data_IF_553944685388
#
_entry.id   IF_553944685388
#
_cell.length_a   1.000
_cell.length_b   1.000
_cell.length_c   1.000
_cell.angle_alpha   90.00
_cell.angle_beta   90.00
_cell.angle_gamma   90.00
#
_symmetry.space_group_name_H-M   'P 1'
#
loop_
_entity.id
_entity.type
_entity.pdbx_description
1 polymer ?
#
# COMPACT_ATOMS: atom_id res chain seq x y z
N UNK A 1 11.99 0.58 6.07
CA UNK A 1 12.38 1.86 5.93
C UNK A 1 11.65 3.37 6.50
N UNK A 2 12.35 4.19 7.01
CA UNK A 2 11.35 5.55 7.31
C UNK A 2 10.74 5.75 6.66
N UNK A 3 9.01 6.25 6.99
CA UNK A 3 8.20 7.28 6.10
C UNK A 3 7.94 8.29 6.64
N UNK A 4 7.86 8.68 8.02
CA UNK A 4 7.71 9.55 8.46
C UNK A 4 9.51 9.99 9.31
N UNK A 5 9.93 11.33 8.60
CA UNK A 5 11.45 11.33 9.42
C UNK A 5 10.90 12.71 10.62
N UNK A 6 10.03 13.02 10.50
CA UNK A 6 9.68 14.14 11.70
C UNK A 6 9.62 13.41 12.88
N UNK A 7 9.10 12.29 12.73
CA UNK A 7 8.24 11.78 13.90
C UNK A 7 9.11 9.95 14.00
N UNK A 8 10.02 9.85 13.06
CA UNK A 8 10.75 8.55 13.28
C UNK A 8 9.79 7.50 12.88
N UNK A 9 8.49 7.49 12.26
CA UNK A 9 7.57 6.44 11.67
C UNK A 9 8.41 5.62 11.13
N UNK A 10 8.47 4.30 10.83
CA UNK A 10 8.79 3.27 10.10
C UNK A 10 7.76 2.62 9.40
N UNK A 11 7.61 2.12 8.02
CA UNK A 11 6.54 1.04 7.54
C UNK A 11 6.12 0.15 8.58
N UNK A 12 6.72 -0.38 9.39
CA UNK A 12 6.49 -1.54 10.25
C UNK A 12 5.52 -1.07 11.38
N UNK A 13 5.65 0.25 11.74
CA UNK A 13 4.65 1.01 12.86
C UNK A 13 3.68 1.59 12.07
N UNK A 14 3.67 1.66 11.05
CA UNK A 14 2.01 2.19 9.94
C UNK A 14 1.52 0.32 9.95
N UNK A 15 2.28 -0.52 9.87
CA UNK A 15 1.39 -2.11 9.92
C UNK A 15 0.88 -2.37 10.98
N UNK A 16 1.77 -2.13 11.87
CA UNK A 16 1.07 -2.53 13.41
C UNK A 16 0.45 -1.77 14.10
N UNK A 17 0.08 -0.54 13.33
CA UNK A 17 -1.17 0.58 13.85
C UNK A 17 -2.78 -0.06 12.91
N UNK A 18 -2.40 -0.49 11.62
CA UNK A 18 -3.04 -0.75 10.86
C UNK A 18 -3.85 -2.53 11.49
N UNK A 19 -3.00 -3.03 11.64
CA UNK A 19 -3.00 -4.14 12.35
C UNK A 19 -4.32 -4.36 14.08
N UNK A 20 -3.74 -3.31 14.30
CA UNK A 20 -4.31 -2.88 15.65
C UNK A 20 -5.87 -1.87 15.25
N UNK A 21 -6.32 -1.96 14.17
CA UNK A 21 -7.86 -1.17 13.56
C UNK A 21 -7.56 -0.10 13.08
N UNK A 22 -6.74 0.85 12.98
CA UNK A 22 -6.43 1.90 11.81
C UNK A 22 -6.66 1.72 10.32
N UNK A 23 -8.03 2.48 10.12
CA UNK A 23 -8.84 1.82 9.38
C UNK A 23 -8.47 3.89 8.12
N UNK A 24 -8.13 4.75 8.93
CA UNK A 24 -7.77 6.03 8.87
C UNK A 24 -6.88 6.67 8.73
N UNK A 25 -6.01 7.78 7.95
CA UNK A 25 -4.80 8.48 7.85
C UNK A 25 -4.95 9.50 9.60
N UNK A 26 -6.38 9.95 10.42
CA UNK A 26 -6.60 10.46 10.87
C UNK A 26 -6.23 9.55 12.25
N UNK A 27 -6.54 8.04 12.47
CA UNK A 27 -6.21 6.89 13.07
C UNK A 27 -4.70 6.83 13.32
N UNK A 28 -4.52 6.91 12.16
CA UNK A 28 -2.99 6.50 11.84
C UNK A 28 -1.71 7.70 12.55
N UNK A 29 -2.28 8.77 12.26
CA UNK A 29 -1.88 9.83 12.68
C UNK A 29 -1.59 9.77 14.79
N UNK A 30 -2.88 9.91 14.59
CA UNK A 30 -3.20 9.67 16.37
C UNK A 30 -2.10 8.47 17.04
N UNK A 31 -1.84 7.28 16.40
CA UNK A 31 -1.74 5.91 16.88
C UNK A 31 -0.07 6.13 17.06
N UNK A 32 0.34 7.01 16.00
CA UNK A 32 1.87 6.80 15.48
C UNK A 32 2.55 8.12 15.23
N UNK A 33 1.91 8.86 15.31
CA UNK A 33 2.77 10.65 15.13
C UNK A 33 2.44 10.94 13.69
N UNK A 34 2.31 9.84 12.67
CA UNK A 34 2.55 10.15 11.58
C UNK A 34 1.63 11.49 10.56
N UNK A 35 2.57 12.04 9.56
CA UNK A 35 1.64 13.48 9.41
C UNK A 35 1.67 14.61 10.08
N UNK A 36 1.58 14.61 11.33
CA UNK A 36 1.23 15.26 12.52
C UNK A 36 1.93 16.74 12.26
N UNK A 37 3.40 16.75 12.01
CA UNK A 37 4.54 17.87 11.97
C UNK A 37 4.38 18.79 10.59
N UNK A 38 5.03 18.06 9.34
CA UNK A 38 5.10 18.61 8.23
C UNK A 38 4.35 18.30 6.97
N UNK A 39 3.63 17.25 6.86
CA UNK A 39 2.53 16.37 6.09
C UNK A 39 3.17 15.89 5.29
N UNK A 40 4.37 15.89 4.39
CA UNK A 40 4.96 14.94 3.48
C UNK A 40 5.11 13.71 3.47
N UNK A 41 5.02 12.98 3.92
CA UNK A 41 4.81 11.70 4.72
C UNK A 41 2.67 10.99 4.53
N UNK A 42 2.42 11.73 4.20
CA UNK A 42 1.27 11.78 4.29
C UNK A 42 0.26 10.99 3.38
N UNK A 43 0.67 11.34 2.15
CA UNK A 43 0.26 10.58 1.02
C UNK A 43 0.66 8.98 0.44
N UNK A 44 2.49 8.75 1.13
CA UNK A 44 2.83 7.37 1.17
C UNK A 44 2.13 6.45 2.30
N UNK A 45 2.28 7.37 3.57
CA UNK A 45 1.09 6.71 4.51
C UNK A 45 -0.05 6.26 4.33
N UNK A 46 -0.88 6.65 3.90
CA UNK A 46 -2.04 6.73 2.91
C UNK A 46 -2.41 5.56 1.74
N UNK A 47 -1.01 5.41 0.96
CA UNK A 47 -0.70 4.32 -0.08
C UNK A 47 -0.74 2.75 1.11
N UNK A 48 0.51 3.09 1.90
CA UNK A 48 0.45 1.89 2.75
C UNK A 48 -0.82 1.15 3.29
N UNK A 49 -1.75 2.30 4.04
CA UNK A 49 -2.89 2.05 4.60
C UNK A 49 -4.03 1.14 3.39
N UNK A 50 -3.85 2.02 1.92
CA UNK A 50 -5.16 1.16 1.43
C UNK A 50 -4.12 0.04 0.72
N UNK A 51 -3.26 -0.17 0.83
CA UNK A 51 -2.40 -1.63 0.47
C UNK A 51 -2.65 -2.26 1.33
N UNK A 52 -2.68 -2.27 2.38
CA UNK A 52 -3.17 -3.43 3.63
C UNK A 52 -4.39 -3.62 3.34
N UNK A 53 -5.36 -3.03 3.37
CA UNK A 53 -6.96 -3.27 2.88
C UNK A 53 -7.11 -4.56 2.21
N UNK A 54 -6.43 -3.86 0.55
CA UNK A 54 -6.38 -4.68 -0.68
C UNK A 54 -5.72 -6.01 -0.41
N UNK A 55 -4.53 -6.35 0.40
CA UNK A 55 -3.71 -7.63 1.06
C UNK A 55 -4.73 -8.77 1.52
N UNK A 56 -5.76 -8.39 1.53
CA UNK A 56 -6.92 -9.33 2.32
C UNK A 56 -7.11 -10.18 1.12
N UNK A 57 -7.53 -9.47 -0.28
CA UNK A 57 -7.90 -10.72 -1.54
C UNK A 57 -6.36 -10.81 -2.31
N UNK A 58 -5.23 -10.26 -1.73
CA UNK A 58 -4.00 -10.73 -2.06
C UNK A 58 -3.48 -12.39 -1.87
N UNK A 59 -3.62 -13.22 -2.20
CA UNK A 59 -2.62 -14.31 -2.35
C UNK A 59 -1.27 -13.61 -2.99
N UNK A 60 -0.34 -14.16 -2.91
CA UNK A 60 0.95 -13.38 -3.64
C UNK A 60 1.12 -14.23 -5.30
N UNK A 61 0.37 -13.44 -6.12
CA UNK A 61 0.87 -13.68 -7.47
C UNK A 61 1.17 -12.72 -8.47
N UNK A 62 2.56 -12.69 -7.73
CA UNK A 62 3.24 -11.78 -8.46
C UNK A 62 4.18 -13.45 -9.77
N UNK A 63 3.32 -13.78 -10.49
CA UNK A 63 4.18 -14.25 -11.65
C UNK A 63 3.22 -13.87 -12.87
N UNK A 64 3.92 -13.15 -12.99
CA UNK A 64 3.69 -12.85 -15.07
C UNK A 64 2.64 -14.00 -15.74
N UNK A 65 2.12 -13.29 -15.96
CA UNK A 65 1.08 -14.20 -17.16
C UNK A 65 0.67 -12.78 -18.15
N UNK A 66 1.67 -12.65 -18.94
CA UNK A 66 1.72 -11.91 -19.83
C UNK A 66 1.25 -12.95 -21.16
N UNK A 67 -0.42 -12.60 -21.03
CA UNK A 67 -1.45 -12.59 -22.26
C UNK A 67 -0.76 -12.30 -23.23
N UNK A 68 0.31 -12.86 -23.96
CA UNK A 68 0.58 -12.38 -25.52
C UNK A 68 -0.22 -13.86 -26.44
N UNK A 69 -1.44 -14.09 -26.25
CA UNK A 69 -2.36 -14.61 -27.16
C UNK A 69 -2.04 -13.71 -28.03
N UNK A 70 -0.75 -14.05 -29.26
CA UNK A 70 -1.70 -13.76 -30.71
C UNK A 70 -2.62 -14.73 -31.10
N UNK A 71 -3.58 -14.49 -31.35
CA UNK A 71 -4.41 -15.50 -32.42
C UNK A 71 -4.05 -15.76 -33.33
N UNK A 72 -3.40 -16.86 -33.86
CA UNK A 72 -3.12 -17.70 -34.79
C UNK A 72 -4.22 -16.80 -36.09
N UNK A 73 -3.68 -15.86 -36.84
CA UNK A 73 -4.41 -15.12 -37.93
C UNK A 73 -4.73 -16.57 -39.10
N UNK A 74 -5.92 -17.82 -38.89
CA UNK A 74 -6.00 -18.40 -40.21
C UNK A 74 -7.54 -17.32 -40.66
N UNK A 75 -7.44 -16.94 -42.03
CA UNK A 75 -8.75 -16.65 -42.44
C UNK A 75 -8.56 -15.16 -43.08
N UNK A 76 -7.87 -15.13 -44.46
CA UNK A 76 -8.44 -14.15 -45.37
C UNK A 76 -8.60 -15.44 -46.19
N UNK A 77 -9.72 -15.05 -47.49
CA UNK A 77 -10.04 -15.79 -48.71
C UNK A 77 -9.12 -16.42 -49.74
#
# INVERSE_FOLDING_TARGET
MYICICNAVNESTIKAAIAKGATTLRELSAATGVATTCGKCAGEAMRILQQAGETTLQSPATANEQCFSVPTLTVVA
#
